data_IF_671372387664
#
_entry.id   IF_671372387664
#
_cell.length_a   1.000
_cell.length_b   1.000
_cell.length_c   1.000
_cell.angle_alpha   90.00
_cell.angle_beta   90.00
_cell.angle_gamma   90.00
#
_symmetry.space_group_name_H-M   'P 1'
#
loop_
_entity.id
_entity.type
_entity.pdbx_description
1 polymer ?
#
# COMPACT_ATOMS: atom_id res chain seq x y z
N UNK A 1 2.65 0.45 27.18
CA UNK A 1 2.49 2.36 26.94
C UNK A 1 1.14 2.87 26.32
N UNK A 2 0.33 3.92 26.98
CA UNK A 2 -0.81 4.26 26.50
C UNK A 2 -0.96 4.49 24.62
N UNK A 3 0.22 4.66 24.02
CA UNK A 3 0.03 4.99 22.71
C UNK A 3 -0.04 3.27 22.10
N UNK A 4 0.47 2.27 22.51
CA UNK A 4 0.37 0.98 22.43
C UNK A 4 -1.17 0.27 23.02
N UNK A 5 -1.44 0.51 24.09
CA UNK A 5 -2.45 0.43 24.63
C UNK A 5 -3.76 0.20 23.70
N UNK A 6 -4.03 1.85 22.84
CA UNK A 6 -4.36 2.32 22.27
C UNK A 6 -4.23 1.54 21.19
N UNK A 7 -3.35 1.50 20.19
CA UNK A 7 -3.00 0.13 19.17
C UNK A 7 -3.63 -0.46 18.77
N UNK A 8 -3.64 -1.42 20.06
CA UNK A 8 -3.99 -2.69 20.08
C UNK A 8 -5.50 -2.65 20.41
N UNK A 9 -6.09 -1.93 20.77
CA UNK A 9 -7.60 -1.51 21.14
C UNK A 9 -8.15 -1.18 19.60
N UNK A 10 -7.41 -0.61 18.78
CA UNK A 10 -8.00 0.05 17.21
C UNK A 10 -7.89 -0.70 16.90
N UNK A 11 -6.72 -1.39 16.59
CA UNK A 11 -6.32 -2.23 15.37
C UNK A 11 -6.51 -3.68 15.78
N UNK A 12 -7.46 -4.35 16.87
CA UNK A 12 -7.44 -5.49 16.97
C UNK A 12 -6.12 -6.26 17.50
N UNK A 13 -4.76 -5.93 16.98
CA UNK A 13 -3.77 -6.72 16.94
C UNK A 13 -2.65 -6.21 17.86
N UNK A 14 -2.14 -7.34 18.59
CA UNK A 14 -0.86 -6.72 19.56
C UNK A 14 0.27 -7.16 18.48
N UNK A 15 1.20 -6.10 18.23
CA UNK A 15 2.60 -5.61 17.31
C UNK A 15 3.45 -6.42 18.04
N UNK A 16 3.54 -6.92 19.48
CA UNK A 16 4.39 -8.12 19.37
C UNK A 16 4.60 -9.70 19.41
N UNK A 17 3.13 -10.09 19.72
CA UNK A 17 2.60 -11.36 19.51
C UNK A 17 2.04 -11.44 17.89
N UNK A 18 1.96 -10.70 17.42
CA UNK A 18 1.30 -10.69 15.84
C UNK A 18 0.34 -11.81 16.33
N UNK A 19 -0.19 -11.71 16.82
CA UNK A 19 -2.08 -12.72 17.27
C UNK A 19 -2.82 -11.84 16.84
N UNK A 20 -3.95 -12.11 15.96
CA UNK A 20 -4.59 -11.28 15.15
C UNK A 20 -4.50 -10.52 14.91
N UNK A 21 -4.39 -10.40 12.96
CA UNK A 21 -3.72 -10.20 12.17
C UNK A 21 -4.69 -9.00 11.51
N UNK A 22 -4.07 -8.00 11.15
CA UNK A 22 -3.97 -7.43 9.21
C UNK A 22 -2.93 -6.44 10.19
N UNK A 23 -1.82 -6.28 9.14
CA UNK A 23 -1.44 -4.95 8.92
C UNK A 23 -1.99 -3.99 7.95
N UNK A 24 -3.18 -3.80 8.46
CA UNK A 24 -4.42 -3.00 8.32
C UNK A 24 -3.81 -1.54 8.36
N UNK A 25 -4.04 -0.42 7.58
CA UNK A 25 -3.59 1.17 7.71
C UNK A 25 -5.09 1.02 7.95
N UNK A 26 -4.86 1.74 9.72
CA UNK A 26 -6.03 2.58 10.45
C UNK A 26 -6.14 3.83 9.93
N UNK A 27 -6.95 4.40 9.34
CA UNK A 27 -7.78 5.89 8.12
C UNK A 27 -8.50 6.86 9.55
N UNK A 28 -8.18 7.89 9.76
CA UNK A 28 -9.35 8.87 10.02
C UNK A 28 -9.77 9.81 8.98
N UNK A 29 -10.76 9.31 9.47
CA UNK A 29 -11.73 9.73 8.17
C UNK A 29 -12.56 10.90 8.40
N UNK A 30 -12.34 11.65 9.69
CA UNK A 30 -12.72 13.20 9.94
C UNK A 30 -11.21 13.74 10.05
N UNK A 31 -10.08 13.30 9.81
CA UNK A 31 -9.21 14.07 9.36
C UNK A 31 -8.33 14.66 8.51
N UNK A 32 -8.47 16.19 8.30
CA UNK A 32 -8.28 17.07 7.10
C UNK A 32 -6.97 16.89 6.28
N UNK A 33 -6.25 16.01 7.35
CA UNK A 33 -4.87 15.51 6.75
C UNK A 33 -4.96 14.54 5.57
N UNK A 34 -5.90 13.61 5.82
CA UNK A 34 -6.49 12.31 5.54
C UNK A 34 -5.21 11.30 6.13
N UNK A 35 -5.17 11.35 7.32
CA UNK A 35 -3.94 10.92 8.26
C UNK A 35 -4.22 9.34 8.41
N UNK A 36 -3.75 8.63 7.97
CA UNK A 36 -3.30 7.05 8.42
C UNK A 36 -1.96 6.37 9.04
N UNK A 37 -2.44 5.65 9.90
CA UNK A 37 -1.05 4.74 10.00
C UNK A 37 -1.20 3.18 10.50
N UNK A 38 -0.17 2.78 10.42
CA UNK A 38 0.14 1.58 10.33
C UNK A 38 0.83 1.30 11.50
N UNK A 39 0.85 -0.33 12.15
CA UNK A 39 2.05 -0.75 13.03
C UNK A 39 2.24 -2.02 12.49
N UNK A 40 3.23 -2.42 11.87
CA UNK A 40 3.14 -3.83 11.41
C UNK A 40 3.75 -4.99 12.64
N UNK A 41 3.79 -6.04 12.69
CA UNK A 41 4.65 -6.85 13.86
C UNK A 41 5.85 -6.18 13.56
N UNK A 42 6.53 -6.78 15.20
CA UNK A 42 7.79 -6.06 16.05
C UNK A 42 8.57 -6.90 16.30
N UNK A 43 10.00 -6.96 16.18
CA UNK A 43 10.32 -6.03 15.21
C UNK A 43 10.15 -6.01 13.78
N UNK A 44 10.53 -4.54 13.38
CA UNK A 44 9.75 -4.39 11.88
C UNK A 44 11.38 -4.68 10.72
N UNK A 45 12.22 -4.42 11.81
CA UNK A 45 13.78 -4.39 11.11
C UNK A 45 14.46 -5.13 12.35
N UNK A 46 15.43 -6.00 11.00
CA UNK A 46 16.35 -7.13 11.82
C UNK A 46 16.99 -6.77 13.33
N UNK A 47 17.13 -5.43 12.65
CA UNK A 47 18.57 -4.85 14.58
C UNK A 47 17.71 -3.61 14.69
N UNK A 48 16.30 -4.00 15.21
CA UNK A 48 15.26 -2.90 15.76
C UNK A 48 15.81 -3.42 16.92
N UNK A 49 15.97 -2.46 18.25
CA UNK A 49 15.81 -2.82 19.49
C UNK A 49 14.84 -3.14 20.08
N UNK A 50 14.68 -4.24 20.62
CA UNK A 50 13.00 -4.75 21.46
C UNK A 50 12.35 -3.97 22.29
N UNK A 51 12.55 -2.87 22.83
CA UNK A 51 12.37 -1.65 23.33
C UNK A 51 10.96 -0.85 22.68
N UNK A 52 11.79 -0.74 20.99
CA UNK A 52 11.01 0.20 20.42
C UNK A 52 10.17 -0.15 19.15
N UNK A 53 9.27 0.65 19.41
CA UNK A 53 7.99 0.28 18.38
C UNK A 53 8.51 1.62 17.18
N UNK A 54 8.17 0.52 15.92
CA UNK A 54 8.39 1.47 14.93
C UNK A 54 6.64 1.63 14.25
N UNK A 55 5.91 2.97 13.89
CA UNK A 55 5.37 3.41 13.32
C UNK A 55 5.11 3.82 12.19
N UNK A 56 4.26 3.50 11.11
CA UNK A 56 4.32 4.56 9.73
C UNK A 56 2.76 5.36 9.99
N UNK A 57 3.22 6.74 9.62
CA UNK A 57 1.89 7.62 9.88
C UNK A 57 2.36 8.28 8.08
N UNK A 58 0.77 8.24 7.66
CA UNK A 58 0.67 9.17 6.46
C UNK A 58 -0.41 9.80 6.17
N UNK A 59 -0.10 11.11 5.28
CA UNK A 59 -1.15 11.74 4.81
C UNK A 59 -1.02 12.28 3.59
N UNK A 60 -2.66 12.05 2.90
CA UNK A 60 -2.42 12.25 1.68
C UNK A 60 -2.71 14.15 0.96
N UNK A 61 -3.58 14.72 2.40
CA UNK A 61 -3.87 16.16 2.14
C UNK A 61 -3.42 16.51 2.62
N UNK A 62 -1.77 16.86 2.84
CA UNK A 62 -1.20 17.78 3.48
C UNK A 62 -0.71 19.57 3.80
N UNK A 63 -1.48 19.76 2.76
CA UNK A 63 -1.45 20.96 2.60
C UNK A 63 -2.63 22.37 2.92
N UNK A 64 -3.22 21.27 4.22
CA UNK A 64 -4.43 21.62 4.59
C UNK A 64 -4.07 22.22 6.07
N UNK A 65 -4.48 22.93 6.75
CA UNK A 65 -4.64 22.87 8.14
C UNK A 65 -4.85 21.27 9.09
N UNK A 66 -4.43 21.07 9.66
CA UNK A 66 -4.98 19.89 10.48
C UNK A 66 -5.94 20.03 11.53
N UNK A 67 -6.74 19.53 12.26
CA UNK A 67 -8.04 19.45 12.72
C UNK A 67 -7.19 20.38 13.99
N UNK A 68 -6.02 19.90 15.17
CA UNK A 68 -6.35 20.54 16.15
C UNK A 68 -4.99 21.26 15.80
N UNK A 69 -3.82 21.03 15.11
CA UNK A 69 -2.57 21.48 14.92
C UNK A 69 -3.09 22.45 13.35
N UNK A 70 -3.40 24.05 13.45
CA UNK A 70 -3.40 24.63 13.00
C UNK A 70 -2.68 25.27 11.40
N UNK A 71 -1.55 24.10 11.36
CA UNK A 71 -0.82 24.43 10.01
C UNK A 71 -1.15 23.81 9.40
N UNK A 72 -0.11 23.27 7.77
CA UNK A 72 0.31 22.92 6.84
C UNK A 72 0.71 21.40 7.27
N UNK A 73 0.38 19.97 7.09
CA UNK A 73 1.80 19.48 7.57
C UNK A 73 2.92 19.28 7.38
N UNK A 74 3.65 20.09 6.52
CA UNK A 74 5.04 20.54 6.47
C UNK A 74 5.67 21.19 6.62
N UNK A 75 4.86 22.16 7.67
CA UNK A 75 5.54 23.25 8.24
C UNK A 75 5.06 22.63 9.78
N UNK A 76 4.65 21.46 10.00
CA UNK A 76 4.81 21.38 11.44
C UNK A 76 6.12 20.45 11.86
N UNK A 77 6.42 20.79 13.05
CA UNK A 77 7.24 20.02 13.79
C UNK A 77 6.76 18.50 14.53
N UNK A 78 7.65 17.72 14.51
CA UNK A 78 7.67 16.42 14.94
C UNK A 78 6.83 15.97 15.58
N UNK A 79 6.32 16.95 16.94
CA UNK A 79 5.75 17.42 18.05
C UNK A 79 4.38 17.58 17.91
N UNK A 80 4.12 18.30 16.97
CA UNK A 80 3.00 18.61 16.08
C UNK A 80 2.04 18.07 15.36
N UNK A 81 3.02 17.18 14.79
CA UNK A 81 2.26 15.94 14.17
C UNK A 81 1.64 14.66 14.90
N UNK A 82 2.61 14.48 16.40
CA UNK A 82 2.73 13.54 16.97
C UNK A 82 1.34 14.21 18.38
N UNK A 83 1.07 15.50 18.40
CA UNK A 83 -0.17 15.96 18.90
C UNK A 83 -1.47 15.55 18.03
N UNK A 84 -1.45 15.77 16.85
CA UNK A 84 -2.56 15.56 16.17
C UNK A 84 -2.52 14.08 15.35
N UNK A 85 -1.65 13.66 15.86
CA UNK A 85 -2.11 12.06 16.04
C UNK A 85 -2.82 11.27 17.63
N UNK A 86 -2.29 11.90 18.50
CA UNK A 86 -2.94 11.49 19.44
C UNK A 86 -4.63 12.14 20.01
N UNK A 87 -4.77 13.30 19.45
CA UNK A 87 -6.03 13.82 19.22
C UNK A 87 -6.89 12.72 18.74
N UNK A 88 -6.23 12.29 17.51
CA UNK A 88 -7.46 11.21 16.48
C UNK A 88 -7.14 10.03 17.35
N UNK A 89 -6.18 9.37 18.01
CA UNK A 89 -6.51 8.23 19.14
C UNK A 89 -7.20 8.41 19.96
N UNK A 90 -7.53 10.12 20.84
CA UNK A 90 -8.28 10.23 22.00
C UNK A 90 -7.48 10.15 23.13
N UNK A 91 -6.03 10.17 23.16
CA UNK A 91 -5.12 10.20 24.08
C UNK A 91 -3.76 11.31 24.19
N UNK A 92 -4.70 12.19 23.95
CA UNK A 92 -4.17 13.91 23.80
C UNK A 92 -4.10 13.91 25.47
N UNK A 93 -4.36 13.38 26.11
CA UNK A 93 -4.02 13.76 28.00
C UNK A 93 -2.90 13.39 28.21
N UNK A 94 -2.56 12.61 27.20
CA UNK A 94 -1.23 11.71 27.52
C UNK A 94 0.02 11.92 26.41
N UNK A 95 -0.15 13.29 26.14
CA UNK A 95 0.80 13.79 25.10
C UNK A 95 2.12 13.97 25.39
N UNK A 96 2.38 14.79 26.29
CA UNK A 96 3.93 14.60 27.17
C UNK A 96 4.47 13.43 27.35
N UNK A 97 3.67 12.51 28.05
CA UNK A 97 4.20 11.14 28.29
C UNK A 97 4.62 10.42 26.88
N UNK A 98 3.91 10.89 25.93
CA UNK A 98 3.85 10.02 24.67
C UNK A 98 4.98 10.59 23.62
N UNK A 99 5.53 11.88 23.64
CA UNK A 99 6.19 12.75 23.13
C UNK A 99 7.74 12.72 23.87
N UNK A 100 7.29 12.22 24.88
CA UNK A 100 8.95 12.30 25.56
C UNK A 100 9.60 10.79 25.26
N UNK A 101 8.71 10.23 24.88
CA UNK A 101 9.17 8.73 24.82
C UNK A 101 9.43 8.16 23.04
N UNK A 102 8.67 9.34 22.38
CA UNK A 102 8.93 8.96 20.68
C UNK A 102 9.29 10.02 20.25
N UNK A 103 10.36 9.57 19.22
CA UNK A 103 11.14 10.14 18.29
C UNK A 103 10.31 10.33 16.54
N UNK A 104 10.17 11.35 16.71
CA UNK A 104 9.26 11.51 15.27
C UNK A 104 10.18 11.83 13.94
N UNK A 105 10.20 11.21 12.61
CA UNK A 105 11.14 11.29 11.35
C UNK A 105 10.32 11.67 10.79
N UNK A 106 9.61 13.04 10.15
CA UNK A 106 9.16 13.60 8.73
C UNK A 106 9.84 13.30 7.24
N UNK A 107 9.52 12.54 6.46
CA UNK A 107 9.83 12.29 5.13
C UNK A 107 8.59 12.96 4.12
N UNK A 108 8.88 14.18 3.57
CA UNK A 108 8.30 14.19 2.59
C UNK A 108 8.78 13.61 1.25
N UNK A 109 7.66 12.82 0.15
CA UNK A 109 7.83 12.13 -0.37
C UNK A 109 7.20 12.67 -1.67
N UNK A 110 7.63 13.97 -2.72
CA UNK A 110 7.08 14.04 -3.75
C UNK A 110 6.43 13.31 -4.83
N UNK A 111 5.48 13.81 -5.67
CA UNK A 111 4.30 12.81 -6.87
C UNK A 111 4.28 11.29 -5.97
N UNK A 112 4.85 10.60 -4.81
CA UNK A 112 4.45 9.60 -4.13
C UNK A 112 2.89 8.55 -4.62
N UNK A 113 1.99 9.63 -4.58
CA UNK A 113 0.65 9.21 -5.22
C UNK A 113 0.21 9.51 -6.54
N UNK A 114 1.42 9.37 -7.41
CA UNK A 114 1.37 10.09 -9.25
C UNK A 114 1.00 9.03 -9.46
N UNK A 115 1.17 7.80 -9.22
CA UNK A 115 0.52 6.57 -9.64
C UNK A 115 -0.70 6.08 -9.84
N UNK A 116 -1.82 6.81 -8.74
CA UNK A 116 -3.08 6.92 -9.10
C UNK A 116 -3.79 8.05 -9.85
N UNK A 117 -2.97 8.70 -10.31
CA UNK A 117 -3.37 10.05 -10.95
C UNK A 117 -3.84 8.89 -12.48
N UNK A 118 -5.08 9.63 -13.28
CA UNK A 118 -5.46 9.35 -14.56
C UNK A 118 -4.46 9.65 -15.53
N UNK A 119 -3.89 8.61 -16.42
CA UNK A 119 -3.03 9.14 -17.48
C UNK A 119 -3.82 8.40 -18.95
N UNK A 120 -3.05 8.70 -20.15
CA UNK A 120 -3.14 8.14 -21.17
C UNK A 120 -1.98 6.87 -21.22
N UNK A 121 -2.29 6.30 -22.45
CA UNK A 121 -1.51 5.28 -22.66
C UNK A 121 -0.36 6.20 -23.13
N UNK A 122 0.59 5.61 -23.06
CA UNK A 122 2.36 6.55 -23.69
C UNK A 122 2.74 7.73 -22.71
N UNK A 123 1.73 7.88 -21.91
CA UNK A 123 2.29 8.99 -21.00
C UNK A 123 3.19 9.02 -19.89
N UNK A 124 3.98 7.77 -19.96
CA UNK A 124 5.33 7.22 -19.19
C UNK A 124 6.02 7.03 -20.20
N UNK A 125 7.22 6.82 -19.79
CA UNK A 125 8.65 6.54 -20.84
C UNK A 125 8.41 4.93 -20.61
N UNK A 126 8.80 4.45 -22.02
CA UNK A 126 9.04 2.73 -21.73
C UNK A 126 10.44 2.64 -21.40
N UNK A 127 10.50 0.97 -20.30
CA UNK A 127 11.38 1.16 -19.58
C UNK A 127 12.83 0.83 -20.25
N UNK A 128 13.21 0.84 -21.84
CA UNK A 128 14.05 1.54 -22.23
C UNK A 128 13.56 2.31 -23.37
N UNK A 129 13.78 3.54 -23.12
CA UNK A 129 13.37 4.95 -23.99
C UNK A 129 14.10 4.55 -25.12
N UNK A 130 13.56 4.59 -26.60
CA UNK A 130 13.78 4.53 -27.60
C UNK A 130 15.67 5.94 -28.03
N UNK A 131 16.06 4.74 -28.62
CA UNK A 131 17.45 5.29 -29.30
C UNK A 131 18.39 5.35 -27.40
N UNK A 132 18.65 4.51 -26.54
CA UNK A 132 18.44 4.14 -25.08
C UNK A 132 19.49 2.78 -25.40
N UNK A 133 20.79 2.65 -25.61
CA UNK A 133 21.44 1.46 -25.06
C UNK A 133 22.23 1.15 -23.78
N UNK A 134 22.14 2.22 -23.26
CA UNK A 134 22.59 1.69 -21.80
C UNK A 134 21.85 2.58 -20.57
N UNK A 135 20.35 3.22 -21.27
CA UNK A 135 19.77 3.70 -19.83
C UNK A 135 18.37 2.33 -19.54
N UNK A 136 18.31 1.90 -18.41
CA UNK A 136 16.86 1.35 -18.14
C UNK A 136 16.40 1.74 -17.13
N UNK A 137 14.92 2.37 -17.53
CA UNK A 137 13.85 3.16 -16.16
C UNK A 137 13.28 1.61 -15.71
N UNK A 138 12.59 2.03 -14.22
CA UNK A 138 11.88 0.69 -13.83
C UNK A 138 11.20 1.61 -12.47
N UNK A 139 10.54 0.60 -12.22
CA UNK A 139 9.15 1.11 -10.80
C UNK A 139 8.26 1.58 -11.74
N UNK A 140 7.57 2.31 -10.69
CA UNK A 140 6.05 3.18 -10.99
C UNK A 140 5.96 4.04 -12.25
N UNK A 141 7.03 4.60 -12.30
CA UNK A 141 7.18 5.83 -13.23
C UNK A 141 7.39 5.07 -15.05
N UNK A 142 7.54 3.87 -14.86
CA UNK A 142 7.83 3.37 -16.51
C UNK A 142 6.17 3.28 -16.91
N UNK A 143 6.67 3.14 -18.45
CA UNK A 143 5.49 2.02 -18.90
C UNK A 143 5.26 0.60 -18.67
N UNK A 144 4.09 0.06 -18.42
CA UNK A 144 4.02 -1.84 -18.67
C UNK A 144 2.73 -1.62 -18.94
N UNK A 145 2.24 -2.56 -19.53
CA UNK A 145 1.05 -3.15 -20.16
C UNK A 145 0.04 -4.03 -19.22
N UNK A 146 -1.07 -3.88 -18.96
CA UNK A 146 -1.56 -4.79 -18.11
C UNK A 146 -1.10 -5.08 -16.44
N UNK A 147 -0.12 -3.81 -15.95
CA UNK A 147 0.49 -3.93 -14.67
C UNK A 147 -0.15 -3.27 -13.44
N UNK A 148 -0.19 -4.12 -12.46
CA UNK A 148 -0.39 -2.76 -11.46
C UNK A 148 0.91 -2.30 -11.25
N UNK A 149 1.26 -0.77 -11.04
CA UNK A 149 2.22 -0.03 -11.08
C UNK A 149 3.16 0.00 -9.86
N UNK A 150 2.11 -0.05 -8.66
CA UNK A 150 3.01 0.54 -7.30
C UNK A 150 3.09 -0.95 -6.73
N UNK A 151 3.26 -2.15 -7.66
CA UNK A 151 3.84 -3.38 -6.48
C UNK A 151 5.19 -3.54 -6.63
N UNK A 152 5.48 -4.71 -5.79
CA UNK A 152 7.02 -5.03 -5.59
C UNK A 152 7.26 -5.27 -6.94
N UNK A 153 6.09 -6.44 -7.64
CA UNK A 153 6.22 -7.33 -8.44
C UNK A 153 6.41 -6.49 -9.64
N UNK A 154 5.69 -5.62 -9.64
CA UNK A 154 5.82 -4.33 -11.24
C UNK A 154 6.72 -4.26 -11.29
N UNK A 155 7.44 -3.83 -10.26
CA UNK A 155 9.34 -3.19 -10.21
C UNK A 155 10.50 -4.12 -10.39
N UNK A 156 10.07 -5.33 -10.03
CA UNK A 156 11.05 -6.58 -10.19
C UNK A 156 10.72 -6.65 -12.14
N UNK A 157 9.25 -6.56 -12.11
CA UNK A 157 9.29 -7.17 -13.68
C UNK A 157 9.97 -6.02 -14.65
N UNK A 158 9.78 -4.58 -14.61
CA UNK A 158 10.43 -3.57 -14.81
C UNK A 158 11.69 -3.97 -15.40
N UNK A 159 12.60 -4.04 -13.93
CA UNK A 159 14.37 -4.36 -13.90
C UNK A 159 14.19 -5.40 -14.52
N UNK A 160 13.80 -6.37 -14.58
CA UNK A 160 14.19 -7.62 -15.29
C UNK A 160 13.67 -7.44 -17.19
N UNK A 161 12.82 -6.52 -17.47
CA UNK A 161 12.91 -6.00 -18.83
C UNK A 161 14.04 -5.06 -19.20
N UNK A 162 14.28 -4.35 -18.22
CA UNK A 162 15.56 -3.46 -18.58
C UNK A 162 17.11 -4.43 -19.21
N UNK A 163 16.96 -5.21 -18.06
CA UNK A 163 18.07 -6.35 -18.09
C UNK A 163 18.03 -6.99 -19.08
N UNK A 164 17.22 -7.86 -19.41
CA UNK A 164 17.06 -8.65 -21.10
C UNK A 164 17.21 -7.61 -21.72
N UNK A 165 16.53 -6.72 -22.49
CA UNK A 165 16.93 -5.47 -23.62
C UNK A 165 18.04 -5.21 -23.71
N UNK A 166 19.07 -4.48 -22.20
CA UNK A 166 20.12 -3.83 -22.24
C UNK A 166 20.89 -4.56 -23.04
N UNK A 167 20.75 -5.85 -22.38
CA UNK A 167 22.14 -7.08 -22.55
C UNK A 167 21.26 -7.94 -23.27
N UNK A 168 20.16 -7.92 -24.00
CA UNK A 168 20.50 -8.39 -25.69
C UNK A 168 19.99 -10.01 -25.33
N UNK A 169 19.45 -10.14 -23.93
CA UNK A 169 18.98 -11.39 -23.62
C UNK A 169 17.81 -12.22 -24.38
N UNK A 170 17.75 -13.52 -24.49
CA UNK A 170 16.95 -14.44 -24.69
C UNK A 170 15.95 -14.79 -24.01
N UNK A 171 15.21 -13.65 -23.61
CA UNK A 171 15.07 -13.90 -22.07
C UNK A 171 13.29 -13.41 -22.18
N UNK A 172 12.48 -13.97 -22.04
CA UNK A 172 10.93 -13.55 -21.86
C UNK A 172 10.46 -12.97 -20.51
N UNK A 173 10.01 -12.21 -20.05
CA UNK A 173 9.63 -11.96 -19.11
C UNK A 173 7.88 -12.54 -18.76
N UNK A 174 7.65 -13.03 -17.69
CA UNK A 174 5.95 -13.88 -18.16
C UNK A 174 5.44 -12.85 -18.33
N UNK A 175 4.53 -13.11 -18.75
CA UNK A 175 2.94 -11.98 -19.14
C UNK A 175 2.12 -12.08 -17.61
N UNK A 176 1.46 -11.49 -17.09
CA UNK A 176 0.76 -10.87 -16.27
C UNK A 176 -0.74 -12.04 -16.60
N UNK A 177 -1.20 -12.36 -15.51
CA UNK A 177 -2.24 -13.77 -15.80
C UNK A 177 -3.48 -12.31 -15.79
N UNK A 178 -3.92 -12.06 -17.21
CA UNK A 178 -5.70 -11.16 -16.91
C UNK A 178 -6.82 -11.44 -16.15
N UNK A 179 -6.36 -11.90 -14.81
CA UNK A 179 -7.63 -11.95 -14.02
C UNK A 179 -8.81 -11.17 -14.39
N UNK A 180 -9.21 -9.98 -14.70
CA UNK A 180 -10.13 -9.12 -15.18
C UNK A 180 -11.21 -9.79 -15.94
N UNK A 181 -10.48 -10.46 -16.38
CA UNK A 181 -10.76 -11.58 -18.01
C UNK A 181 -11.21 -12.94 -17.53
N UNK A 182 -10.70 -12.80 -16.13
CA UNK A 182 -10.54 -14.53 -15.98
C UNK A 182 -12.41 -14.80 -15.33
N UNK A 183 -13.36 -15.73 -15.71
CA UNK A 183 -14.85 -15.43 -15.65
C UNK A 183 -14.60 -16.54 -14.14
N UNK A 184 -13.99 -17.33 -13.31
CA UNK A 184 -13.84 -18.14 -12.48
C UNK A 184 -13.72 -16.78 -11.34
N UNK A 185 -12.60 -15.71 -11.64
CA UNK A 185 -11.97 -15.25 -10.79
C UNK A 185 -13.20 -13.57 -10.47
N UNK A 186 -13.99 -13.86 -11.61
CA UNK A 186 -15.24 -12.96 -11.52
C UNK A 186 -16.35 -13.16 -11.09
N UNK A 187 -16.35 -14.79 -10.78
CA UNK A 187 -17.53 -15.24 -9.94
C UNK A 187 -17.14 -15.13 -8.81
N UNK A 188 -15.75 -15.84 -8.13
CA UNK A 188 -15.67 -15.41 -7.01
C UNK A 188 -15.63 -13.61 -6.40
N UNK A 189 -15.60 -12.94 -6.99
CA UNK A 189 -15.24 -11.57 -7.00
C UNK A 189 -17.32 -11.68 -6.30
N UNK A 190 -18.05 -11.81 -7.56
CA UNK A 190 -19.33 -11.52 -7.08
C UNK A 190 -19.92 -12.08 -6.39
N UNK A 191 -19.70 -13.88 -5.80
CA UNK A 191 -19.99 -14.58 -4.74
C UNK A 191 -19.46 -13.75 -3.58
N UNK A 192 -18.49 -12.52 -3.23
CA UNK A 192 -17.61 -12.58 -2.17
C UNK A 192 -18.90 -11.33 -1.61
N UNK A 193 -19.28 -10.38 -2.87
CA UNK A 193 -19.96 -9.40 -2.77
C UNK A 193 -21.79 -9.78 -2.60
N UNK A 194 -21.94 -10.85 -2.56
CA UNK A 194 -23.55 -11.17 -2.14
C UNK A 194 -23.04 -11.88 -0.74
N UNK A 195 -22.24 -11.38 -0.33
CA UNK A 195 -22.28 -11.94 1.51
C UNK A 195 -21.83 -13.69 1.12
N UNK A 196 -21.23 -14.05 0.26
CA UNK A 196 -20.49 -15.65 -0.19
C UNK A 196 -22.07 -16.36 -0.25
N UNK A 197 -23.58 -15.93 -0.86
CA UNK A 197 -24.31 -16.64 -1.05
C UNK A 197 -24.12 -17.02 -2.97
N UNK A 198 -24.15 -18.35 -2.89
CA UNK A 198 -24.01 -18.41 -3.93
C UNK A 198 -25.77 -17.91 -5.40
N UNK A 199 -25.15 -17.80 -6.59
CA UNK A 199 -26.05 -17.11 -7.51
C UNK A 199 -27.01 -18.23 -8.40
N UNK A 200 -28.37 -17.79 -8.57
CA UNK A 200 -29.03 -18.73 -9.39
C UNK A 200 -28.22 -18.88 -10.80
N UNK A 201 -27.74 -19.73 -10.98
CA UNK A 201 -27.63 -20.81 -11.99
C UNK A 201 -26.10 -21.08 -11.50
N UNK A 202 -24.90 -20.40 -10.50
CA UNK A 202 -23.77 -20.34 -10.46
C UNK A 202 -23.79 -21.92 -10.26
N UNK A 203 -24.11 -23.17 -10.04
CA UNK A 203 -23.54 -24.60 -10.50
C UNK A 203 -23.84 -25.13 -11.96
N UNK A 204 -24.45 -23.99 -12.49
CA UNK A 204 -24.65 -24.65 -13.97
C UNK A 204 -23.55 -24.37 -14.35
N UNK A 205 -23.08 -23.20 -14.07
CA UNK A 205 -22.07 -22.46 -15.03
C UNK A 205 -20.88 -22.93 -14.38
N UNK A 206 -20.03 -23.29 -13.39
CA UNK A 206 -19.37 -24.06 -12.63
C UNK A 206 -18.89 -25.56 -13.63
N UNK A 207 -20.14 -26.07 -13.76
CA UNK A 207 -20.13 -27.45 -14.57
C UNK A 207 -19.87 -27.31 -16.13
N UNK A 208 -20.27 -26.36 -16.83
CA UNK A 208 -19.99 -25.59 -17.95
C UNK A 208 -18.18 -25.21 -18.04
N UNK A 209 -17.84 -24.66 -16.82
CA UNK A 209 -16.41 -24.03 -17.27
C UNK A 209 -15.60 -25.22 -16.37
N UNK A 210 -16.07 -26.38 -15.77
CA UNK A 210 -15.22 -27.15 -15.45
C UNK A 210 -14.75 -28.28 -16.81
N UNK A 211 -15.66 -28.01 -17.75
CA UNK A 211 -15.86 -29.20 -18.93
C UNK A 211 -15.41 -28.36 -20.15
N UNK A 212 -14.58 -27.23 -20.06
CA UNK A 212 -14.01 -26.36 -20.61
C UNK A 212 -12.30 -26.56 -20.53
N UNK A 213 -11.67 -26.30 -21.87
CA UNK A 213 -10.01 -26.33 -21.68
C UNK A 213 -9.41 -25.54 -20.15
N UNK A 214 -10.16 -24.89 -20.04
CA UNK A 214 -9.61 -23.67 -18.59
C UNK A 214 -9.54 -24.28 -17.32
N UNK A 215 -9.87 -25.73 -17.49
CA UNK A 215 -10.03 -26.29 -16.12
C UNK A 215 -8.66 -26.77 -15.53
N UNK A 216 -7.17 -26.46 -16.20
CA UNK A 216 -6.41 -26.55 -15.89
C UNK A 216 -5.08 -25.40 -15.43
N UNK A 217 -5.84 -24.42 -15.44
CA UNK A 217 -5.09 -23.13 -15.76
C UNK A 217 -5.36 -22.82 -14.66
#
# INVERSE_FOLDING_TARGET
>A
SPFVDRLKELSVNDPYSGKTVTGGIITFTDSNWMMSFTCNRQPHFPTQPKDVLVVWVYALLMDKPGNYVKKPMPACTGREILAELCHHLGIEHKLDEVAANTKVRLALMPYITAMFMPRAAGDRPHVVPAGCTNLGLMGQFVETSNDIIFTMDSSIRTARVAVYTLLKLRKRVPDISPTQYDIRSLLKAARALNNNEPFPGERLLHRLLDKTYFAHI
#
